data_IF_371168347317
#
_entry.id   IF_371168347317
#
_cell.length_a   1.000
_cell.length_b   1.000
_cell.length_c   1.000
_cell.angle_alpha   90.00
_cell.angle_beta   90.00
_cell.angle_gamma   90.00
#
_symmetry.space_group_name_H-M   'P 1'
#
loop_
_entity.id
_entity.type
_entity.pdbx_description
1 polymer ?
#
# COMPACT_ATOMS: atom_id res chain seq x y z
N UNK A 1 -24.87 1.31 1.70
CA UNK A 1 -24.63 2.55 2.42
C UNK A 1 -25.11 2.98 0.64
N UNK A 2 -25.60 3.85 0.89
CA UNK A 2 -26.22 5.11 -0.43
C UNK A 2 -24.76 6.21 0.04
N UNK A 3 -25.22 7.17 -1.41
CA UNK A 3 -24.24 8.52 -1.08
C UNK A 3 -24.98 9.48 -0.06
N UNK A 4 -25.97 9.82 0.75
CA UNK A 4 -26.89 10.32 2.11
C UNK A 4 -25.88 9.42 3.13
N UNK A 5 -25.75 8.15 3.27
CA UNK A 5 -24.96 7.43 4.37
C UNK A 5 -23.67 7.77 4.73
N UNK A 6 -22.88 7.54 2.86
CA UNK A 6 -21.98 8.09 2.93
C UNK A 6 -21.18 9.60 3.71
N UNK A 7 -22.53 10.61 3.22
CA UNK A 7 -21.98 11.97 2.99
C UNK A 7 -22.40 12.01 4.92
N UNK A 8 -23.76 11.35 5.59
CA UNK A 8 -23.44 11.68 6.87
C UNK A 8 -22.56 10.70 7.75
N UNK A 9 -21.62 10.02 7.41
CA UNK A 9 -20.37 9.54 7.72
C UNK A 9 -19.20 10.45 7.79
N UNK A 10 -19.07 11.26 6.56
CA UNK A 10 -18.32 12.13 6.15
C UNK A 10 -18.31 13.81 7.39
N UNK A 11 -19.83 13.46 8.37
CA UNK A 11 -19.89 14.80 8.81
C UNK A 11 -20.91 15.36 8.20
N UNK A 12 -21.54 15.41 6.87
CA UNK A 12 -22.30 16.59 6.14
C UNK A 12 -23.90 15.74 6.31
N UNK A 13 -24.79 16.61 6.97
CA UNK A 13 -26.05 16.39 7.53
C UNK A 13 -27.18 17.26 6.34
N UNK A 14 -26.98 17.70 5.72
CA UNK A 14 -27.70 18.53 4.83
C UNK A 14 -28.12 17.61 3.36
N UNK A 15 -29.53 18.17 2.72
CA UNK A 15 -30.05 17.35 1.20
C UNK A 15 -30.03 17.82 0.39
N UNK A 16 -28.60 18.79 0.57
CA UNK A 16 -28.21 19.80 -1.10
C UNK A 16 -28.19 18.36 -1.96
N UNK A 17 -28.68 18.28 -3.18
CA UNK A 17 -28.47 17.32 -4.16
C UNK A 17 -27.19 17.32 -4.83
N UNK A 18 -26.70 18.25 -5.14
CA UNK A 18 -25.54 18.52 -5.51
C UNK A 18 -24.29 18.42 -4.73
N UNK A 19 -24.28 18.52 -3.39
CA UNK A 19 -23.42 17.88 -2.55
C UNK A 19 -23.18 16.30 -2.52
N UNK A 20 -24.69 15.75 -1.93
CA UNK A 20 -24.91 14.37 -2.43
C UNK A 20 -24.29 13.95 -3.36
N UNK A 21 -24.59 14.46 -4.00
CA UNK A 21 -23.69 13.84 -6.01
C UNK A 21 -22.23 13.71 -5.81
N UNK A 22 -21.91 14.89 -5.20
CA UNK A 22 -20.45 15.09 -5.26
C UNK A 22 -19.86 13.78 -3.96
N UNK A 23 -20.73 13.49 -2.90
CA UNK A 23 -20.23 12.74 -2.16
C UNK A 23 -20.12 10.96 -2.75
N UNK A 24 -20.91 11.05 -3.42
CA UNK A 24 -21.16 9.69 -4.76
C UNK A 24 -19.82 10.11 -5.29
N UNK A 25 -19.87 10.79 -5.73
CA UNK A 25 -18.51 10.41 -7.12
C UNK A 25 -16.83 10.53 -5.86
N UNK A 26 -17.29 11.07 -4.97
CA UNK A 26 -15.60 11.12 -4.08
C UNK A 26 -15.82 9.24 -3.88
N UNK A 27 -16.94 9.54 -3.17
CA UNK A 27 -16.95 7.51 -2.80
C UNK A 27 -16.54 6.46 -3.67
N UNK A 28 -17.24 6.47 -5.33
CA UNK A 28 -16.94 5.85 -5.86
C UNK A 28 -15.23 6.23 -6.99
N UNK A 29 -15.00 7.14 -6.81
CA UNK A 29 -13.56 7.46 -7.30
C UNK A 29 -12.80 6.59 -6.33
N UNK A 30 -12.97 6.69 -5.04
CA UNK A 30 -12.17 6.27 -3.85
C UNK A 30 -12.35 4.38 -3.84
N UNK A 31 -13.63 3.82 -4.52
CA UNK A 31 -13.76 2.63 -4.89
C UNK A 31 -12.70 2.04 -6.23
N UNK A 32 -13.14 2.38 -6.74
CA UNK A 32 -12.26 2.55 -8.23
C UNK A 32 -10.83 2.69 -8.10
N UNK A 33 -10.29 3.73 -7.40
CA UNK A 33 -8.57 3.50 -6.79
C UNK A 33 -8.16 2.47 -6.23
N UNK A 34 -8.92 2.08 -4.91
CA UNK A 34 -8.51 0.88 -4.05
C UNK A 34 -8.72 -0.32 -4.79
N UNK A 35 -9.54 -0.51 -5.91
CA UNK A 35 -9.78 -1.66 -6.96
C UNK A 35 -8.48 -1.91 -7.39
N UNK A 36 -7.86 -0.62 -8.48
CA UNK A 36 -7.03 -0.53 -8.91
C UNK A 36 -5.63 -0.80 -8.57
N UNK A 37 -5.23 -0.40 -7.33
CA UNK A 37 -4.00 -0.67 -6.27
C UNK A 37 -4.09 -1.84 -5.79
N UNK A 38 -5.48 -2.50 -5.75
CA UNK A 38 -5.17 -3.91 -5.35
C UNK A 38 -4.77 -5.11 -6.55
N UNK A 39 -5.22 -5.04 -7.83
CA UNK A 39 -4.47 -5.49 -8.80
C UNK A 39 -3.40 -4.94 -9.06
N UNK A 40 -2.68 -3.75 -8.92
CA UNK A 40 -0.87 -3.24 -9.31
C UNK A 40 -0.63 -4.27 -7.90
N UNK A 41 -1.14 -4.42 -6.60
CA UNK A 41 -0.50 -5.43 -5.66
C UNK A 41 -0.50 -6.61 -5.78
N UNK A 42 -1.20 -7.37 -6.58
CA UNK A 42 -1.56 -8.53 -7.26
C UNK A 42 -0.13 -8.69 -8.18
N UNK A 43 -0.26 -8.08 -9.39
CA UNK A 43 0.33 -8.44 -10.80
C UNK A 43 1.84 -8.26 -10.17
N UNK A 44 1.91 -7.28 -8.93
CA UNK A 44 3.58 -7.71 -8.18
C UNK A 44 3.63 -8.51 -7.79
N UNK A 45 3.11 -9.08 -6.65
CA UNK A 45 3.27 -10.33 -6.06
C UNK A 45 3.46 -11.26 -6.89
N UNK A 46 2.48 -11.57 -7.97
CA UNK A 46 2.41 -12.42 -9.21
C UNK A 46 4.10 -12.70 -9.48
N UNK A 47 4.41 -11.83 -10.08
CA UNK A 47 5.68 -11.21 -10.65
C UNK A 47 7.05 -12.01 -9.95
N UNK A 48 6.80 -11.18 -8.47
CA UNK A 48 8.11 -11.54 -7.71
C UNK A 48 7.94 -13.13 -7.09
N UNK A 49 6.93 -13.61 -7.19
CA UNK A 49 6.74 -15.20 -6.67
C UNK A 49 7.16 -16.36 -7.40
N UNK A 50 7.89 -15.82 -8.72
CA UNK A 50 8.61 -16.83 -9.83
C UNK A 50 9.77 -17.13 -9.23
N UNK A 51 10.45 -16.24 -8.54
CA UNK A 51 11.56 -16.68 -7.37
C UNK A 51 12.25 -16.06 -6.51
N UNK A 52 12.53 -16.51 -5.39
CA UNK A 52 13.39 -15.41 -4.35
C UNK A 52 14.14 -14.98 -4.74
N UNK A 53 15.16 -14.57 -5.82
CA UNK A 53 15.91 -13.98 -6.21
C UNK A 53 15.14 -12.43 -6.47
N UNK A 54 14.37 -13.05 -7.03
CA UNK A 54 13.54 -11.78 -7.80
C UNK A 54 12.94 -10.95 -6.71
N UNK A 55 12.27 -11.69 -5.56
CA UNK A 55 12.06 -10.81 -4.70
C UNK A 55 12.91 -10.22 -3.68
N UNK A 56 14.12 -10.90 -3.43
CA UNK A 56 15.35 -9.76 -2.40
C UNK A 56 15.55 -8.89 -3.55
N UNK A 57 16.15 -9.07 -5.13
CA UNK A 57 16.16 -8.07 -5.80
C UNK A 57 15.45 -6.59 -5.49
N UNK A 58 13.74 -7.07 -5.40
CA UNK A 58 12.70 -6.01 -5.16
C UNK A 58 12.67 -5.20 -3.59
N UNK A 59 13.17 -5.88 -2.81
CA UNK A 59 13.42 -5.37 -1.72
C UNK A 59 14.56 -4.60 -1.29
N UNK A 60 15.59 -4.35 -2.05
CA UNK A 60 16.54 -3.57 -2.21
C UNK A 60 17.87 -4.19 -1.14
N UNK A 61 18.37 -2.92 -0.91
CA UNK A 61 19.59 -3.54 -0.12
C UNK A 61 19.45 -4.85 1.14
N UNK A 62 18.37 -4.89 1.95
CA UNK A 62 18.20 -5.84 2.44
C UNK A 62 18.14 -7.43 1.95
N UNK A 63 18.69 -7.91 2.52
CA UNK A 63 18.95 -9.53 2.33
C UNK A 63 18.32 -10.18 2.92
N UNK A 64 17.13 -9.99 3.48
CA UNK A 64 15.94 -10.88 4.08
C UNK A 64 14.89 -10.20 4.34
N UNK A 65 13.85 -10.55 4.57
CA UNK A 65 12.06 -9.84 4.64
C UNK A 65 12.35 -9.45 5.98
N UNK A 66 12.87 -9.98 6.90
CA UNK A 66 13.00 -9.50 8.12
C UNK A 66 13.82 -8.22 8.43
N UNK A 67 14.81 -7.98 7.81
CA UNK A 67 15.72 -6.82 8.00
C UNK A 67 14.57 -5.76 7.00
N UNK A 68 13.85 -5.97 5.49
CA UNK A 68 13.49 -4.90 4.59
C UNK A 68 12.49 -4.72 5.55
N UNK A 69 11.48 -5.01 6.91
CA UNK A 69 10.67 -4.62 7.85
C UNK A 69 11.19 -4.15 8.76
N UNK A 70 12.49 -4.34 8.91
CA UNK A 70 12.95 -3.06 10.15
C UNK A 70 13.52 -1.90 9.38
N UNK A 71 14.02 -1.69 8.51
CA UNK A 71 14.46 -1.11 7.59
C UNK A 71 13.55 0.44 7.16
N UNK A 72 12.60 -0.69 6.43
CA UNK A 72 11.25 -0.01 6.18
C UNK A 72 10.54 0.88 7.42
N UNK A 73 10.80 -0.16 8.87
CA UNK A 73 10.15 0.80 10.04
C UNK A 73 10.45 1.75 10.21
N UNK A 74 12.14 1.87 10.62
CA UNK A 74 13.12 2.75 10.72
C UNK A 74 12.74 4.13 10.00
N UNK A 75 12.75 3.96 8.66
CA UNK A 75 12.37 5.15 7.93
C UNK A 75 11.28 5.82 7.92
N UNK A 76 10.56 4.81 8.08
CA UNK A 76 8.85 5.42 8.55
C UNK A 76 8.73 6.42 9.72
N UNK A 77 9.19 5.64 10.90
CA UNK A 77 10.08 6.71 11.76
C UNK A 77 10.86 7.81 12.22
N UNK A 78 11.56 7.73 11.22
CA UNK A 78 12.56 9.10 11.00
C UNK A 78 12.17 9.53 10.12
N UNK A 79 10.72 9.38 9.14
CA UNK A 79 10.45 10.27 8.25
C UNK A 79 8.93 11.39 8.88
N UNK A 80 8.45 10.73 10.29
CA UNK A 80 7.57 11.16 10.82
C UNK A 80 8.04 12.17 11.60
N UNK A 81 9.31 12.27 11.94
CA UNK A 81 10.27 13.09 13.08
C UNK A 81 10.34 14.31 12.21
N UNK A 82 10.60 13.93 10.63
CA UNK A 82 11.13 15.11 9.99
C UNK A 82 10.57 16.03 9.80
N UNK A 83 11.08 17.99 9.53
CA UNK A 83 9.96 19.12 9.54
C UNK A 83 9.22 18.75 7.81
N UNK A 84 8.03 19.49 7.78
CA UNK A 84 6.96 18.98 6.79
C UNK A 84 7.70 19.67 5.46
N UNK A 85 8.64 20.28 4.83
CA UNK A 85 9.47 20.66 3.60
C UNK A 85 10.29 19.65 3.29
N UNK A 86 10.57 18.75 4.37
CA UNK A 86 11.12 17.43 4.10
C UNK A 86 10.88 16.14 3.80
N UNK A 87 9.51 16.21 4.57
CA UNK A 87 8.43 15.31 4.14
C UNK A 87 7.89 15.34 2.85
N UNK A 88 7.83 16.34 2.72
CA UNK A 88 6.92 16.47 1.69
C UNK A 88 7.66 16.17 -0.10
N UNK A 89 9.11 16.68 0.36
CA UNK A 89 10.54 16.31 -0.88
C UNK A 89 10.57 15.03 -0.70
N UNK A 90 10.10 14.27 0.14
CA UNK A 90 10.28 12.46 0.52
C UNK A 90 9.23 11.61 0.27
N UNK A 91 8.03 12.45 -0.18
CA UNK A 91 7.24 11.55 -0.24
C UNK A 91 7.22 10.59 -1.78
N UNK A 92 8.10 10.43 -2.30
CA UNK A 92 8.14 9.13 -2.70
C UNK A 92 9.26 8.26 -2.28
N UNK A 93 9.93 8.56 -1.74
CA UNK A 93 10.74 7.67 -0.66
C UNK A 93 9.44 6.87 0.33
N UNK A 94 8.85 7.67 1.04
CA UNK A 94 7.57 6.98 1.71
C UNK A 94 6.94 5.93 1.06
N UNK A 95 6.32 6.38 -0.15
CA UNK A 95 5.93 5.14 -0.94
C UNK A 95 6.55 4.09 -1.20
N UNK A 96 7.73 4.24 -1.65
CA UNK A 96 8.40 3.39 -1.70
C UNK A 96 8.83 2.55 -0.10
N UNK A 97 9.50 2.77 0.61
CA UNK A 97 9.57 2.00 2.26
C UNK A 97 7.81 1.55 2.38
N UNK A 98 6.83 2.07 2.08
CA UNK A 98 5.60 1.59 2.56
C UNK A 98 5.54 0.40 1.56
N UNK A 99 5.61 0.12 0.57
CA UNK A 99 5.46 -0.91 -0.45
C UNK A 99 6.36 -2.34 0.17
N UNK A 100 8.20 -1.61 0.11
CA UNK A 100 8.85 -2.60 0.64
C UNK A 100 8.46 -3.41 1.60
N UNK A 101 7.74 -2.69 2.70
CA UNK A 101 7.44 -3.14 4.10
C UNK A 101 6.32 -3.89 3.52
N UNK A 102 4.92 -3.79 2.32
CA UNK A 102 4.25 -4.88 2.09
C UNK A 102 4.63 -5.86 1.59
N UNK A 103 5.60 -5.87 0.64
CA UNK A 103 5.99 -7.02 -0.37
C UNK A 103 6.76 -7.74 1.29
N UNK A 104 7.39 -7.41 1.91
CA UNK A 104 8.02 -7.90 2.89
C UNK A 104 7.71 -9.10 3.51
N UNK A 105 6.63 -8.32 3.87
CA UNK A 105 5.54 -8.93 5.31
C UNK A 105 4.62 -10.02 4.12
N UNK A 106 4.44 -9.75 2.87
CA UNK A 106 3.94 -10.88 2.33
C UNK A 106 4.86 -12.09 2.17
N UNK A 107 5.90 -12.08 1.90
CA UNK A 107 6.87 -12.55 1.72
C UNK A 107 7.51 -13.66 2.77
N UNK A 108 7.63 -12.82 4.08
CA UNK A 108 7.91 -13.62 4.95
C UNK A 108 6.88 -14.80 5.83
N UNK A 109 5.37 -14.28 5.44
CA UNK A 109 4.46 -14.83 5.82
C UNK A 109 4.09 -16.18 4.98
N UNK A 110 4.31 -16.19 3.59
CA UNK A 110 3.95 -16.77 2.59
C UNK A 110 5.09 -17.34 1.36
N UNK A 111 6.05 -16.71 1.79
CA UNK A 111 7.38 -17.14 0.20
C UNK A 111 7.82 -18.19 0.59
N UNK A 112 8.13 -18.95 1.61
CA UNK A 112 8.39 -20.25 1.82
C UNK A 112 7.39 -21.35 1.30
N UNK A 113 6.25 -21.36 1.29
CA UNK A 113 4.97 -22.05 0.60
C UNK A 113 5.16 -21.75 -0.99
N UNK A 114 5.57 -20.57 -0.95
CA UNK A 114 5.05 -20.34 -2.23
C UNK A 114 6.06 -20.94 -3.62
N UNK A 115 7.21 -20.80 -2.86
CA UNK A 115 8.69 -21.31 -3.43
C UNK A 115 8.34 -23.05 -2.96
N UNK A 116 8.33 -23.56 -2.30
CA UNK A 116 8.26 -25.01 -1.82
C UNK A 116 7.27 -25.29 -2.72
N UNK A 117 6.21 -25.13 -3.12
CA UNK A 117 5.10 -25.30 -4.09
C UNK A 117 5.50 -25.19 -5.64
N UNK A 118 6.24 -24.21 -5.99
CA UNK A 118 6.51 -24.22 -7.61
C UNK A 118 7.76 -25.31 -7.93
N UNK A 119 8.53 -25.96 -6.25
CA UNK A 119 9.77 -26.45 -6.30
C UNK A 119 9.46 -28.04 -6.38
N UNK A 120 8.18 -28.40 -6.14
CA UNK A 120 7.38 -29.52 -6.47
C UNK A 120 6.75 -30.31 -7.68
#
# INVERSE_FOLDING_TARGET
MDAADFARACGYTGDSPALLEAFEAIRRNGIAQARQDHFRRKALIDELKQSEPLFLAAIGPALSADEAIEDTTRFIAFWRAMPRWRQERRLPDLARARQQRLLARFFRRYGHRLWALEAA
#
